data_IF_856730095129
#
_entry.id   IF_856730095129
#
_cell.length_a   1.000
_cell.length_b   1.000
_cell.length_c   1.000
_cell.angle_alpha   90.00
_cell.angle_beta   90.00
_cell.angle_gamma   90.00
#
_symmetry.space_group_name_H-M   'P 1'
#
loop_
_entity.id
_entity.type
_entity.pdbx_description
1 polymer ?
#
# COMPACT_ATOMS: atom_id res chain seq x y z
N UNK A 1 6.13 -12.03 0.20
CA UNK A 1 5.38 -11.06 -0.42
C UNK A 1 5.65 -9.84 -0.55
N UNK A 2 5.95 -9.27 -2.33
CA UNK A 2 6.92 -8.36 -3.10
C UNK A 2 5.82 -7.41 -3.42
N UNK A 3 6.66 -5.61 -2.60
CA UNK A 3 6.09 -4.70 -3.33
C UNK A 3 6.77 -3.98 -3.70
N UNK A 4 5.92 -2.84 -4.94
CA UNK A 4 7.07 -1.66 -5.39
C UNK A 4 6.77 -0.60 -5.20
N UNK A 5 8.07 0.28 -4.34
CA UNK A 5 7.58 1.59 -4.07
C UNK A 5 7.28 2.39 -5.03
N UNK A 6 6.93 3.49 -5.01
CA UNK A 6 6.96 4.95 -6.40
C UNK A 6 8.33 5.15 -7.06
N UNK A 7 9.16 4.98 -6.36
CA UNK A 7 10.58 5.06 -6.57
C UNK A 7 11.29 3.96 -7.54
N UNK A 8 9.91 2.59 -7.64
CA UNK A 8 10.35 1.92 -8.64
C UNK A 8 11.30 0.87 -7.61
N UNK A 9 11.69 1.01 -6.63
CA UNK A 9 12.14 -0.31 -5.85
C UNK A 9 11.73 -1.24 -5.13
N UNK A 10 12.07 -2.43 -5.28
CA UNK A 10 11.53 -3.94 -4.62
C UNK A 10 11.56 -3.28 -2.86
N UNK A 11 10.50 -4.46 -2.37
CA UNK A 11 10.03 -3.76 -0.55
C UNK A 11 9.81 -5.28 -0.50
N UNK A 12 10.17 -6.47 0.67
CA UNK A 12 9.37 -7.23 0.60
C UNK A 12 8.79 -7.21 2.19
N UNK A 13 7.27 -7.29 1.78
CA UNK A 13 6.17 -6.58 2.52
C UNK A 13 5.79 -7.54 3.48
N UNK A 14 6.49 -8.86 3.83
CA UNK A 14 5.84 -9.73 4.53
C UNK A 14 6.56 -11.02 3.81
N UNK A 15 6.73 -12.32 4.72
CA UNK A 15 7.49 -13.34 4.33
C UNK A 15 6.55 -14.68 5.38
N UNK A 16 6.12 -15.75 4.88
CA UNK A 16 5.96 -16.85 5.36
C UNK A 16 7.02 -18.00 4.72
N UNK A 17 7.20 -19.28 5.79
CA UNK A 17 8.18 -20.00 6.38
C UNK A 17 7.63 -20.98 6.23
N UNK A 18 7.56 -22.68 5.31
CA UNK A 18 7.88 -23.76 6.00
C UNK A 18 9.00 -23.98 6.28
N UNK A 19 9.35 -24.51 7.27
CA UNK A 19 10.69 -25.21 8.20
C UNK A 19 10.57 -26.80 8.28
N UNK A 20 9.22 -27.13 7.54
CA UNK A 20 9.52 -29.23 7.67
C UNK A 20 9.25 -29.09 9.28
N UNK A 21 9.84 -30.17 9.66
CA UNK A 21 10.70 -30.94 11.22
C UNK A 21 11.91 -30.21 11.75
N UNK A 22 12.83 -29.61 10.54
CA UNK A 22 13.93 -28.99 11.09
C UNK A 22 14.11 -28.53 12.59
N UNK A 23 13.60 -27.79 12.93
CA UNK A 23 13.75 -27.03 13.89
C UNK A 23 12.66 -27.93 15.49
N UNK A 24 11.57 -28.55 14.70
CA UNK A 24 11.51 -29.63 16.33
C UNK A 24 12.34 -30.61 16.45
N UNK A 25 13.32 -31.27 15.66
CA UNK A 25 14.08 -32.26 15.84
C UNK A 25 15.24 -30.87 16.58
N UNK A 26 16.03 -30.14 16.25
CA UNK A 26 17.15 -29.54 16.74
C UNK A 26 16.54 -29.10 17.89
N UNK A 27 15.55 -29.03 18.45
CA UNK A 27 15.11 -28.37 19.90
C UNK A 27 14.47 -29.29 20.88
N UNK A 28 14.59 -30.84 19.69
CA UNK A 28 13.26 -32.02 20.16
C UNK A 28 12.19 -31.95 21.21
N UNK A 29 11.78 -31.08 20.51
CA UNK A 29 9.72 -31.36 20.55
C UNK A 29 9.22 -31.76 19.37
N UNK A 30 8.54 -32.78 20.15
CA UNK A 30 7.86 -34.15 20.05
C UNK A 30 6.72 -34.23 20.39
N UNK A 31 5.63 -35.16 20.00
CA UNK A 31 4.53 -35.75 20.52
C UNK A 31 4.40 -36.73 20.11
N UNK A 32 3.11 -37.70 20.51
CA UNK A 32 3.26 -39.48 20.31
C UNK A 32 2.07 -39.19 19.45
N UNK A 33 2.24 -39.60 18.35
CA UNK A 33 1.65 -40.30 17.30
C UNK A 33 0.32 -41.25 17.17
N UNK A 34 -0.17 -40.87 16.28
CA UNK A 34 -1.50 -42.08 16.46
C UNK A 34 -1.17 -43.94 16.48
N UNK A 35 0.09 -44.40 15.69
CA UNK A 35 0.81 -45.45 16.11
C UNK A 35 1.72 -45.34 17.46
N UNK A 36 1.37 -44.53 18.78
CA UNK A 36 1.98 -44.17 19.85
C UNK A 36 3.89 -44.00 19.42
N UNK A 37 3.63 -43.87 18.30
CA UNK A 37 5.29 -43.25 18.20
C UNK A 37 5.74 -41.88 18.47
N UNK A 38 6.57 -41.82 19.05
CA UNK A 38 7.15 -40.22 19.23
C UNK A 38 7.75 -39.63 17.78
N UNK A 39 6.97 -38.29 17.62
CA UNK A 39 7.28 -38.24 16.03
C UNK A 39 7.18 -36.48 16.32
N UNK A 40 7.91 -35.80 15.30
CA UNK A 40 8.61 -33.99 15.38
C UNK A 40 7.34 -33.75 14.63
N UNK A 41 6.49 -32.41 15.11
CA UNK A 41 5.97 -31.78 14.13
C UNK A 41 6.30 -31.23 13.07
N UNK A 42 5.67 -30.54 11.90
CA UNK A 42 6.28 -29.79 11.21
C UNK A 42 6.00 -28.45 11.45
N UNK A 43 6.76 -27.69 11.21
CA UNK A 43 6.35 -26.03 11.59
C UNK A 43 6.49 -25.31 10.24
N UNK A 44 5.79 -23.89 10.78
CA UNK A 44 5.81 -22.81 9.72
C UNK A 44 5.65 -21.56 10.98
N UNK A 45 6.94 -20.24 10.15
CA UNK A 45 6.78 -18.97 10.60
C UNK A 45 6.15 -17.95 9.70
N UNK A 46 5.91 -16.59 9.61
CA UNK A 46 5.40 -15.65 9.13
C UNK A 46 5.71 -14.41 9.84
N UNK A 47 5.69 -13.27 8.87
CA UNK A 47 6.01 -12.20 10.07
C UNK A 47 6.05 -11.22 8.79
N UNK A 48 5.50 -9.69 9.51
CA UNK A 48 5.29 -8.87 9.01
C UNK A 48 6.00 -7.83 9.87
N UNK A 49 6.43 -6.24 9.66
CA UNK A 49 7.09 -5.61 10.43
C UNK A 49 6.53 -3.79 10.41
N UNK A 50 7.34 -3.09 10.88
CA UNK A 50 7.11 -1.46 10.63
C UNK A 50 7.19 -1.11 9.42
N UNK A 51 7.70 -2.02 8.77
CA UNK A 51 8.06 -1.47 7.19
C UNK A 51 6.98 -1.46 6.14
N UNK A 52 5.77 -2.28 6.43
CA UNK A 52 4.79 -2.04 6.12
C UNK A 52 4.42 -0.45 5.62
N UNK A 53 4.34 0.07 7.08
CA UNK A 53 3.50 1.59 7.19
C UNK A 53 4.94 2.53 6.32
N UNK A 54 6.14 2.38 6.10
CA UNK A 54 6.63 3.05 5.55
C UNK A 54 6.43 2.78 3.66
N UNK A 55 5.93 1.06 3.94
CA UNK A 55 5.02 1.15 2.36
C UNK A 55 4.24 2.23 2.05
N UNK A 56 3.21 2.36 2.79
CA UNK A 56 2.34 2.85 2.60
C UNK A 56 2.35 4.15 2.35
N UNK A 57 3.38 4.55 3.19
CA UNK A 57 3.62 6.14 2.87
C UNK A 57 4.28 6.49 1.55
N UNK A 58 5.14 5.33 1.12
CA UNK A 58 6.35 5.74 -0.04
C UNK A 58 5.42 5.15 -1.25
N UNK A 59 4.68 4.50 -1.43
CA UNK A 59 3.35 4.29 -2.29
C UNK A 59 2.35 5.16 -2.31
N UNK A 60 2.17 5.64 -1.63
CA UNK A 60 0.84 7.06 -1.80
C UNK A 60 1.30 8.00 -1.36
N UNK A 61 1.97 8.41 -0.99
CA UNK A 61 2.55 10.10 -0.85
C UNK A 61 2.77 10.81 -2.45
N UNK A 62 2.64 12.32 -1.57
CA UNK A 62 2.58 13.37 -3.04
C UNK A 62 3.65 14.16 -2.15
N UNK A 63 3.98 15.42 -3.50
CA UNK A 63 4.04 16.69 -2.81
C UNK A 63 3.58 17.60 -1.95
N UNK A 64 2.29 17.30 -1.11
CA UNK A 64 1.25 17.97 -0.28
C UNK A 64 1.88 17.07 1.40
N UNK A 65 2.43 15.97 1.49
CA UNK A 65 2.63 14.92 2.04
C UNK A 65 1.83 13.30 2.20
N UNK A 66 1.22 13.30 3.07
CA UNK A 66 0.71 11.82 3.07
C UNK A 66 -0.63 11.68 2.28
N UNK A 67 -0.74 10.54 1.88
CA UNK A 67 -2.22 10.14 1.28
C UNK A 67 -2.25 8.70 1.83
N UNK A 68 -3.20 9.02 2.90
CA UNK A 68 -3.66 7.39 3.49
C UNK A 68 -4.58 6.59 3.08
N UNK A 69 -4.78 5.23 3.07
CA UNK A 69 -5.99 4.65 2.73
C UNK A 69 -6.94 4.79 3.81
N UNK A 70 -8.25 5.06 3.62
CA UNK A 70 -8.87 4.95 4.37
C UNK A 70 -9.35 3.70 5.63
N UNK A 71 -9.19 2.82 5.36
CA UNK A 71 -8.42 1.74 6.31
C UNK A 71 -7.34 1.65 7.34
N UNK A 72 -6.56 2.17 6.99
CA UNK A 72 -5.52 3.05 8.26
C UNK A 72 -5.15 3.88 9.18
N UNK A 73 -5.90 4.85 8.00
CA UNK A 73 -5.83 6.62 8.61
C UNK A 73 -6.82 6.64 9.95
N UNK A 74 -6.02 7.26 10.97
CA UNK A 74 -6.07 7.70 11.96
C UNK A 74 -7.50 8.56 12.08
N UNK A 75 -7.64 8.83 11.09
CA UNK A 75 -8.95 10.38 11.09
C UNK A 75 -9.03 9.85 9.84
N UNK A 76 -10.53 9.84 9.31
CA UNK A 76 -11.03 9.08 8.03
C UNK A 76 -11.14 10.61 7.86
N UNK A 77 -12.37 11.45 8.10
CA UNK A 77 -12.98 12.58 7.99
C UNK A 77 -12.64 13.52 8.98
N UNK A 78 -12.13 15.03 8.60
CA UNK A 78 -11.96 15.91 9.07
C UNK A 78 -12.64 17.03 8.75
N UNK A 79 -13.76 17.51 10.03
CA UNK A 79 -14.92 18.74 9.95
C UNK A 79 -13.88 20.12 9.92
N UNK A 80 -14.11 20.97 9.36
CA UNK A 80 -13.81 22.20 9.12
C UNK A 80 -14.73 23.19 9.07
N UNK A 81 -15.25 23.63 10.83
CA UNK A 81 -16.17 25.07 10.42
C UNK A 81 -15.00 25.85 9.55
N UNK A 82 -16.17 26.71 9.04
CA UNK A 82 -15.52 27.73 8.02
C UNK A 82 -16.31 29.00 8.11
N UNK A 83 -15.50 29.72 8.86
CA UNK A 83 -16.49 31.11 9.51
C UNK A 83 -17.19 31.14 11.00
N UNK A 84 -16.62 30.09 11.78
CA UNK A 84 -16.53 29.69 13.47
C UNK A 84 -17.23 30.26 14.40
N UNK A 85 -16.64 31.56 13.90
CA UNK A 85 -17.20 33.30 14.56
C UNK A 85 -18.90 33.32 14.62
N UNK A 86 -19.68 32.81 13.19
CA UNK A 86 -20.82 33.37 13.29
C UNK A 86 -21.40 31.76 14.09
N UNK A 87 -22.77 32.37 14.57
CA UNK A 87 -23.52 31.65 15.79
C UNK A 87 -24.17 30.44 14.89
N UNK A 88 -24.37 29.21 15.52
CA UNK A 88 -24.67 28.07 14.75
C UNK A 88 -23.63 27.31 13.85
N UNK A 89 -22.59 27.85 13.52
CA UNK A 89 -21.82 27.00 12.86
C UNK A 89 -21.16 26.25 13.26
N UNK A 90 -20.43 25.92 14.55
CA UNK A 90 -19.58 25.35 15.53
C UNK A 90 -20.72 24.42 16.34
N UNK A 91 -22.05 24.21 16.56
CA UNK A 91 -22.93 23.98 17.25
C UNK A 91 -23.33 22.86 16.39
N UNK A 92 -23.46 23.26 14.49
CA UNK A 92 -23.72 22.00 13.78
C UNK A 92 -22.65 21.17 13.42
N UNK A 93 -21.57 22.17 13.50
CA UNK A 93 -20.11 21.35 13.25
C UNK A 93 -19.95 20.40 14.19
N UNK A 94 -20.13 20.52 15.27
CA UNK A 94 -20.61 19.21 16.82
C UNK A 94 -21.61 18.31 16.46
N UNK A 95 -22.58 18.54 15.93
CA UNK A 95 -23.39 17.88 15.80
C UNK A 95 -23.41 16.78 14.25
N UNK A 96 -22.39 17.19 13.50
CA UNK A 96 -21.98 16.18 12.67
C UNK A 96 -21.02 15.57 13.31
N UNK A 97 -20.10 15.92 14.12
CA UNK A 97 -19.10 15.28 14.56
C UNK A 97 -19.67 13.94 15.14
N UNK A 98 -21.06 14.57 15.93
CA UNK A 98 -21.52 13.23 16.57
C UNK A 98 -22.20 12.39 16.08
N UNK A 99 -22.83 12.58 14.90
CA UNK A 99 -23.57 12.19 13.54
C UNK A 99 -22.76 11.04 13.24
N UNK A 100 -21.56 11.47 12.29
CA UNK A 100 -20.32 10.60 11.43
C UNK A 100 -19.43 9.61 12.54
N UNK A 101 -19.62 10.12 13.94
CA UNK A 101 -18.48 9.01 14.41
C UNK A 101 -18.98 7.87 14.88
N UNK A 102 -20.17 7.68 14.25
CA UNK A 102 -21.36 6.28 14.44
C UNK A 102 -20.82 5.36 13.13
N UNK A 103 -19.77 6.00 12.65
CA UNK A 103 -19.68 4.96 11.62
C UNK A 103 -18.10 5.16 10.62
N UNK A 104 -17.66 6.37 10.89
CA UNK A 104 -16.05 6.52 11.12
C UNK A 104 -15.06 7.43 11.97
N UNK A 105 -13.93 7.29 11.43
CA UNK A 105 -13.25 8.00 12.24
C UNK A 105 -12.97 9.30 11.83
N UNK A 106 -13.52 10.08 12.88
CA UNK A 106 -13.62 11.70 12.75
C UNK A 106 -12.48 13.04 13.56
N UNK A 107 -12.89 13.69 13.47
CA UNK A 107 -12.01 14.90 14.15
C UNK A 107 -12.81 15.96 13.58
N UNK A 108 -13.30 16.73 14.80
CA UNK A 108 -13.63 18.11 14.01
C UNK A 108 -12.29 19.29 13.99
N UNK A 109 -11.81 20.25 13.76
CA UNK A 109 -11.10 20.74 14.34
C UNK A 109 -11.60 22.29 14.02
N UNK A 110 -12.04 22.96 15.45
CA UNK A 110 -12.07 24.03 15.76
C UNK A 110 -11.73 25.22 16.60
N UNK A 111 -9.77 25.05 16.06
CA UNK A 111 -8.73 26.05 16.73
C UNK A 111 -9.47 27.00 15.68
N UNK A 112 -8.49 28.21 16.31
CA UNK A 112 -8.18 29.48 15.77
C UNK A 112 -7.68 29.96 14.24
N UNK A 113 -7.41 28.65 13.50
CA UNK A 113 -6.34 29.07 12.65
C UNK A 113 -7.38 29.25 11.16
N UNK A 114 -6.66 30.10 10.41
CA UNK A 114 -7.38 30.27 9.21
C UNK A 114 -8.06 28.78 8.34
N UNK A 115 -8.88 29.10 7.44
CA UNK A 115 -9.13 27.70 7.04
C UNK A 115 -8.49 27.28 5.95
N UNK A 116 -7.77 28.25 5.27
CA UNK A 116 -6.31 27.66 4.65
C UNK A 116 -5.14 26.38 4.80
N UNK A 117 -5.04 26.79 6.53
CA UNK A 117 -3.73 26.53 7.36
C UNK A 117 -4.08 25.24 7.35
N UNK A 118 -6.01 24.92 8.15
CA UNK A 118 -6.26 24.28 8.59
C UNK A 118 -6.11 23.04 7.33
N UNK A 119 -5.96 23.51 5.98
CA UNK A 119 -6.41 22.53 4.77
C UNK A 119 -5.24 22.13 4.37
N UNK A 120 -4.54 22.85 4.36
CA UNK A 120 -2.96 22.39 4.20
C UNK A 120 -2.00 21.44 5.22
N UNK A 121 -2.67 21.71 6.68
CA UNK A 121 -2.30 20.49 7.75
C UNK A 121 -2.95 19.35 7.61
N UNK A 122 -4.16 19.03 7.09
CA UNK A 122 -4.81 17.71 7.10
C UNK A 122 -4.77 17.17 6.35
N UNK A 123 -4.53 17.84 4.76
CA UNK A 123 -4.09 17.54 3.40
C UNK A 123 -2.20 16.94 3.89
N UNK A 124 -1.31 17.75 4.61
CA UNK A 124 -0.41 16.98 4.91
C UNK A 124 -0.06 15.75 5.57
N UNK A 125 -1.25 15.24 7.03
CA UNK A 125 -1.20 14.70 7.33
C UNK A 125 -2.33 13.68 6.65
N UNK A 126 -2.85 13.77 5.31
CA UNK A 126 -3.32 12.81 4.74
C UNK A 126 -4.56 12.20 5.33
N UNK A 127 -5.11 13.26 5.98
CA UNK A 127 -6.90 12.58 6.17
C UNK A 127 -7.43 12.60 4.70
N UNK A 128 -8.21 11.20 4.81
CA UNK A 128 -8.76 11.02 3.36
C UNK A 128 -9.46 12.00 3.32
N UNK A 129 -10.67 12.06 4.12
CA UNK A 129 -12.03 13.12 3.31
C UNK A 129 -11.46 14.44 4.28
N UNK A 130 -11.95 15.81 3.69
CA UNK A 130 -11.90 16.74 4.60
C UNK A 130 -13.36 17.58 4.01
N UNK A 131 -14.19 17.75 5.63
CA UNK A 131 -16.04 17.67 5.28
C UNK A 131 -15.59 19.54 5.67
N UNK A 132 -16.23 20.36 5.14
CA UNK A 132 -16.09 21.86 4.77
C UNK A 132 -17.56 22.31 5.77
N UNK A 133 -17.79 23.59 5.95
CA UNK A 133 -19.28 23.33 6.92
C UNK A 133 -19.30 25.03 7.00
N UNK A 134 -20.05 25.79 6.12
CA UNK A 134 -20.18 27.11 6.41
C UNK A 134 -21.89 27.66 7.00
N UNK A 135 -21.54 28.95 6.99
CA UNK A 135 -23.14 29.46 7.06
C UNK A 135 -23.96 29.42 6.09
N UNK A 136 -23.47 29.74 4.65
CA UNK A 136 -23.96 29.48 3.99
C UNK A 136 -24.72 27.33 3.29
N UNK A 137 -23.93 26.99 3.50
CA UNK A 137 -24.07 25.67 3.65
C UNK A 137 -25.30 25.08 4.44
N UNK A 138 -24.97 25.40 5.81
CA UNK A 138 -25.92 25.13 6.86
C UNK A 138 -27.33 25.71 6.23
N UNK A 139 -27.74 27.27 5.81
CA UNK A 139 -28.79 27.52 5.29
C UNK A 139 -29.20 26.67 3.82
N UNK A 140 -28.53 25.47 3.27
CA UNK A 140 -28.93 25.23 1.96
C UNK A 140 -28.71 23.64 2.20
N UNK A 141 -28.57 23.35 3.66
CA UNK A 141 -28.56 21.67 4.24
C UNK A 141 -27.67 21.12 3.84
N UNK A 142 -26.50 21.95 3.17
CA UNK A 142 -25.45 20.69 2.35
C UNK A 142 -24.18 20.81 3.25
N UNK A 143 -22.91 20.29 2.96
CA UNK A 143 -21.35 20.24 3.03
C UNK A 143 -20.44 20.07 1.81
N UNK A 144 -19.25 20.59 1.87
CA UNK A 144 -18.24 20.22 0.70
C UNK A 144 -17.51 19.20 1.48
N UNK A 145 -17.46 18.00 0.73
CA UNK A 145 -16.45 17.05 0.76
C UNK A 145 -14.95 16.96 -0.05
N UNK A 146 -13.84 17.45 0.40
CA UNK A 146 -12.69 17.02 -0.36
C UNK A 146 -12.11 16.18 -0.31
N UNK A 147 -11.79 15.09 -1.40
CA UNK A 147 -11.00 14.22 -1.68
C UNK A 147 -9.61 14.05 -1.33
N UNK A 148 -8.55 13.72 -0.50
CA UNK A 148 -7.30 13.74 -0.44
C UNK A 148 -6.31 13.40 -1.53
N UNK A 149 -6.86 12.69 -2.04
CA UNK A 149 -6.06 11.75 -3.27
C UNK A 149 -6.17 12.78 -4.88
N UNK A 150 -7.51 13.18 -4.82
CA UNK A 150 -7.64 14.13 -5.73
C UNK A 150 -7.95 15.69 -5.87
N UNK A 151 -7.74 16.13 -4.88
CA UNK A 151 -8.47 17.18 -3.99
C UNK A 151 -10.55 17.83 -4.76
N UNK A 152 -10.27 16.28 -5.56
CA UNK A 152 -12.25 16.70 -6.00
C UNK A 152 -13.19 17.29 -4.82
N UNK A 153 -13.83 18.04 -4.98
CA UNK A 153 -14.87 18.98 -4.15
C UNK A 153 -16.52 17.90 -4.79
N UNK A 154 -16.90 17.72 -3.90
CA UNK A 154 -18.27 17.62 -3.67
C UNK A 154 -19.15 18.07 -2.85
N UNK A 155 -20.61 18.80 -3.51
CA UNK A 155 -21.41 19.59 -2.60
C UNK A 155 -22.34 18.24 -2.05
N UNK A 156 -22.54 18.04 -0.73
CA UNK A 156 -23.57 16.89 -0.70
C UNK A 156 -24.34 17.35 0.45
N UNK A 157 -25.39 17.38 0.14
CA UNK A 157 -26.79 17.11 1.61
C UNK A 157 -26.38 16.36 2.65
N UNK A 158 -26.87 17.08 3.92
CA UNK A 158 -26.42 16.74 5.16
C UNK A 158 -27.37 15.59 5.24
N UNK A 159 -28.52 15.34 4.80
CA UNK A 159 -29.17 13.72 4.76
C UNK A 159 -28.45 12.65 4.03
N UNK A 160 -27.65 13.19 3.26
CA UNK A 160 -26.81 12.08 2.39
C UNK A 160 -25.76 11.36 2.81
N UNK A 161 -25.26 12.19 3.94
CA UNK A 161 -23.37 11.72 4.63
C UNK A 161 -23.51 10.48 4.76
N UNK A 162 -24.77 9.84 5.43
CA UNK A 162 -23.97 8.05 6.04
C UNK A 162 -23.73 7.47 4.66
N UNK A 163 -24.74 7.59 3.68
CA UNK A 163 -24.06 7.16 2.22
C UNK A 163 -23.28 7.54 1.48
N UNK A 164 -22.75 9.04 1.52
CA UNK A 164 -22.00 9.67 0.35
C UNK A 164 -20.50 9.47 1.31
N UNK A 165 -20.18 9.69 2.37
CA UNK A 165 -18.80 9.39 3.16
C UNK A 165 -18.40 8.23 2.96
N UNK A 166 -18.71 6.68 2.71
CA UNK A 166 -18.61 5.30 2.95
C UNK A 166 -17.94 5.62 1.52
N UNK A 167 -19.15 5.58 0.47
CA UNK A 167 -18.93 5.51 -1.19
C UNK A 167 -17.33 6.50 -1.47
N UNK A 168 -17.17 7.35 -0.72
CA UNK A 168 -15.93 8.70 -1.00
C UNK A 168 -14.65 7.55 -0.63
N UNK A 169 -14.97 6.95 0.76
CA UNK A 169 -14.12 6.34 1.35
C UNK A 169 -13.39 5.64 0.50
N UNK A 170 -14.95 4.64 -0.27
CA UNK A 170 -14.44 3.09 -0.51
C UNK A 170 -13.60 3.57 -2.02
N UNK A 171 -14.07 4.70 -3.31
CA UNK A 171 -13.55 5.39 -3.94
C UNK A 171 -11.95 5.60 -4.00
N UNK A 172 -11.96 6.19 -2.72
CA UNK A 172 -10.66 6.60 -2.61
C UNK A 172 -9.85 5.38 -2.36
N UNK A 173 -9.79 4.59 -2.04
CA UNK A 173 -9.10 3.54 -1.74
C UNK A 173 -9.25 2.77 -2.69
N UNK A 174 -9.96 2.63 -3.93
CA UNK A 174 -9.81 1.87 -5.08
C UNK A 174 -8.96 2.49 -5.82
N UNK A 175 -9.01 4.27 -6.05
CA UNK A 175 -8.33 5.35 -6.61
C UNK A 175 -6.87 4.74 -6.54
N UNK A 176 -6.62 4.56 -4.97
CA UNK A 176 -5.09 4.64 -4.55
C UNK A 176 -4.77 2.68 -5.04
N UNK A 177 -5.56 1.89 -4.54
CA UNK A 177 -4.59 0.74 -5.29
C UNK A 177 -4.53 0.67 -6.53
N UNK A 178 -5.74 1.51 -7.55
CA UNK A 178 -5.61 1.44 -8.78
C UNK A 178 -3.99 1.93 -9.86
N UNK A 179 -3.98 3.18 -9.41
CA UNK A 179 -2.53 4.07 -9.40
C UNK A 179 -1.78 3.32 -8.87
N UNK A 180 -1.59 2.60 -7.61
CA UNK A 180 -0.27 1.51 -7.29
C UNK A 180 -0.42 0.42 -8.38
N UNK A 181 -0.90 0.38 -8.69
CA UNK A 181 -1.38 -1.27 -9.42
C UNK A 181 -0.49 -1.07 -10.90
N UNK A 182 -1.31 -0.21 -11.53
CA UNK A 182 -0.55 0.96 -12.92
C UNK A 182 0.40 1.08 -12.61
N UNK A 183 1.54 1.56 -11.84
CA UNK A 183 2.43 1.99 -11.49
C UNK A 183 3.19 0.64 -11.53
N UNK A 184 3.03 -0.34 -10.62
CA UNK A 184 3.70 -1.68 -10.78
C UNK A 184 3.65 -2.29 -12.05
N UNK A 185 2.67 -2.17 -12.83
CA UNK A 185 2.36 -2.74 -13.89
C UNK A 185 3.30 -2.00 -14.94
N UNK A 186 3.48 -0.78 -15.35
CA UNK A 186 3.96 -0.29 -16.06
C UNK A 186 5.63 0.07 -15.68
N UNK A 187 5.97 -0.57 -14.49
CA UNK A 187 7.16 -0.51 -14.24
C UNK A 187 7.76 -1.63 -13.87
N UNK A 188 7.10 -2.75 -14.82
CA UNK A 188 7.32 -4.27 -15.03
C UNK A 188 7.47 -4.44 -16.02
N UNK A 189 9.13 -5.43 -16.62
CA UNK A 189 9.86 -5.44 -17.57
C UNK A 189 10.03 -6.96 -17.61
N UNK A 190 10.40 -7.11 -18.60
CA UNK A 190 11.00 -8.44 -19.66
C UNK A 190 12.30 -8.72 -19.93
N UNK A 191 13.28 -9.07 -19.86
CA UNK A 191 14.31 -9.28 -20.55
C UNK A 191 14.69 -10.64 -20.58
N UNK A 192 15.47 -10.92 -21.89
CA UNK A 192 15.46 -12.69 -22.53
C UNK A 192 16.89 -13.02 -22.15
N UNK A 193 17.58 -11.89 -22.07
CA UNK A 193 19.39 -12.31 -21.68
C UNK A 193 20.07 -11.48 -21.04
N UNK A 194 20.99 -11.44 -20.85
CA UNK A 194 21.99 -10.35 -19.85
C UNK A 194 22.16 -9.25 -20.06
N UNK A 195 21.97 -9.00 -21.50
CA UNK A 195 22.28 -7.92 -22.19
C UNK A 195 21.29 -6.61 -22.00
N UNK A 196 19.92 -7.63 -22.30
CA UNK A 196 18.61 -6.70 -21.58
C UNK A 196 18.36 -6.26 -20.17
N UNK A 197 19.25 -7.87 -19.93
CA UNK A 197 18.78 -7.19 -18.13
C UNK A 197 19.70 -6.49 -17.96
N UNK A 198 20.56 -5.69 -17.91
CA UNK A 198 21.51 -4.39 -17.95
C UNK A 198 20.92 -3.45 -18.23
N UNK A 199 20.68 -3.45 -19.68
CA UNK A 199 20.41 -2.38 -20.05
C UNK A 199 18.49 -1.97 -19.11
N UNK A 200 17.79 -3.06 -19.12
CA UNK A 200 16.43 -2.51 -18.84
C UNK A 200 16.90 -2.33 -16.90
N UNK A 201 17.98 -2.91 -16.49
CA UNK A 201 18.13 -2.47 -15.02
C UNK A 201 18.83 -1.12 -15.16
N UNK A 202 19.49 -0.63 -15.75
CA UNK A 202 20.66 0.71 -15.77
C UNK A 202 19.25 1.96 -16.56
N UNK A 203 17.79 1.42 -16.53
CA UNK A 203 16.73 2.25 -17.15
C UNK A 203 16.43 2.96 -15.66
N UNK A 204 14.64 3.12 -15.72
CA UNK A 204 14.08 3.04 -14.68
C UNK A 204 14.09 1.74 -13.42
N UNK A 205 14.22 2.16 -12.33
CA UNK A 205 13.53 1.29 -11.50
C UNK A 205 12.32 0.82 -12.08
N UNK A 206 12.66 -0.93 -11.49
CA UNK A 206 11.08 -1.88 -11.84
C UNK A 206 11.64 -3.13 -11.30
N UNK A 207 10.21 -4.00 -11.42
CA UNK A 207 10.39 -5.24 -11.50
C UNK A 207 11.09 -5.68 -13.06
N UNK A 208 11.93 -6.76 -13.29
CA UNK A 208 12.17 -7.53 -14.07
C UNK A 208 12.03 -8.61 -14.22
N UNK A 209 11.37 -9.38 -15.05
CA UNK A 209 10.77 -10.66 -15.78
C UNK A 209 11.88 -11.40 -16.53
N UNK A 210 12.44 -12.83 -15.77
CA UNK A 210 13.36 -13.01 -16.82
C UNK A 210 13.28 -14.67 -16.21
N UNK A 211 13.61 -15.71 -17.16
CA UNK A 211 13.66 -17.13 -17.14
C UNK A 211 14.55 -17.27 -16.37
N UNK A 212 14.39 -18.09 -15.35
CA UNK A 212 15.69 -18.80 -14.86
C UNK A 212 16.35 -20.40 -14.27
N UNK A 213 17.47 -20.39 -14.33
CA UNK A 213 17.47 -21.92 -13.91
C UNK A 213 17.85 -22.94 -13.07
N UNK A 214 17.33 -21.82 -12.22
CA UNK A 214 17.78 -22.47 -10.60
C UNK A 214 19.02 -22.42 -9.77
N UNK A 215 20.39 -22.05 -10.77
CA UNK A 215 21.43 -21.81 -10.41
C UNK A 215 22.02 -20.27 -9.76
N UNK A 216 22.36 -20.47 -8.66
CA UNK A 216 22.75 -19.72 -7.58
C UNK A 216 23.66 -18.55 -8.72
N UNK A 217 24.80 -19.54 -8.85
CA UNK A 217 25.83 -18.51 -9.83
C UNK A 217 25.13 -17.24 -10.60
N UNK A 218 24.24 -18.05 -11.74
CA UNK A 218 23.21 -16.66 -12.15
C UNK A 218 22.44 -15.94 -11.44
N UNK A 219 21.94 -15.87 -10.47
CA UNK A 219 21.91 -14.75 -9.60
C UNK A 219 22.75 -13.90 -8.80
N UNK A 220 23.93 -14.35 -8.73
CA UNK A 220 25.24 -13.80 -8.43
C UNK A 220 25.30 -13.01 -9.45
N UNK A 221 25.59 -13.43 -10.64
CA UNK A 221 26.19 -12.85 -12.19
C UNK A 221 24.80 -11.66 -12.25
N UNK A 222 23.55 -11.73 -11.96
CA UNK A 222 22.46 -10.67 -11.86
C UNK A 222 22.59 -9.16 -11.09
N UNK A 223 23.41 -9.70 -10.03
CA UNK A 223 23.47 -8.68 -8.98
C UNK A 223 24.75 -8.27 -9.33
N UNK A 224 25.79 -8.48 -9.59
CA UNK A 224 27.40 -8.24 -10.04
C UNK A 224 27.16 -7.16 -10.98
N UNK A 225 26.59 -7.87 -12.27
CA UNK A 225 26.22 -7.07 -13.98
C UNK A 225 25.52 -6.04 -14.07
N UNK A 226 23.94 -6.53 -13.04
CA UNK A 226 23.08 -5.35 -13.23
C UNK A 226 22.42 -5.16 -12.21
N UNK A 227 22.91 -5.08 -10.52
CA UNK A 227 22.93 -4.58 -9.85
C UNK A 227 21.36 -5.07 -8.68
N UNK A 228 20.76 -6.25 -9.48
CA UNK A 228 19.23 -6.51 -8.80
C UNK A 228 19.32 -8.18 -8.31
N UNK A 229 18.69 -7.80 -7.40
CA UNK A 229 18.31 -9.47 -7.16
C UNK A 229 17.01 -9.93 -7.40
N UNK A 230 17.67 -11.53 -6.56
CA UNK A 230 16.05 -11.98 -7.14
C UNK A 230 14.69 -11.92 -5.81
N UNK A 231 13.26 -11.35 -5.98
CA UNK A 231 12.52 -11.00 -5.00
C UNK A 231 11.69 -12.36 -4.81
N UNK A 232 10.93 -12.75 -6.26
CA UNK A 232 10.28 -14.12 -6.01
C UNK A 232 10.24 -14.57 -6.99
N UNK A 233 10.12 -16.18 -6.79
CA UNK A 233 9.42 -16.58 -7.61
C UNK A 233 7.49 -16.96 -7.52
N UNK A 234 7.12 -16.41 -8.73
CA UNK A 234 5.96 -16.04 -8.46
C UNK A 234 4.87 -17.50 -8.70
N UNK A 235 3.82 -17.33 -7.85
CA UNK A 235 3.31 -19.08 -7.64
C UNK A 235 2.51 -18.67 -9.34
N UNK A 236 1.97 -17.87 -9.61
CA UNK A 236 1.48 -17.97 -11.40
C UNK A 236 2.81 -17.57 -12.08
N UNK A 237 2.65 -18.64 -13.14
CA UNK A 237 4.33 -18.82 -13.75
C UNK A 237 3.70 -18.27 -15.35
N UNK A 238 4.71 -17.77 -16.17
CA UNK A 238 4.62 -17.25 -17.35
C UNK A 238 5.82 -17.99 -17.66
N UNK A 239 5.57 -18.56 -19.34
CA UNK A 239 6.56 -19.17 -19.52
C UNK A 239 7.02 -17.51 -20.84
N UNK A 240 8.18 -17.17 -20.62
CA UNK A 240 8.80 -15.95 -21.21
C UNK A 240 10.00 -16.63 -22.51
N UNK A 241 10.08 -17.72 -21.96
CA UNK A 241 11.66 -18.68 -22.53
C UNK A 241 11.70 -19.61 -22.10
N UNK A 242 12.14 -20.70 -23.40
CA UNK A 242 13.04 -22.18 -22.93
C UNK A 242 14.27 -21.89 -22.37
N UNK A 243 15.17 -20.62 -22.16
CA UNK A 243 16.48 -20.67 -21.50
C UNK A 243 16.61 -20.01 -20.51
N UNK A 244 17.37 -19.98 -19.70
CA UNK A 244 17.86 -19.02 -18.54
C UNK A 244 19.07 -17.68 -19.08
N UNK A 245 18.02 -16.65 -18.85
CA UNK A 245 18.64 -15.44 -19.11
C UNK A 245 19.40 -15.10 -19.00
N UNK A 246 20.25 -15.39 -17.62
CA UNK A 246 21.64 -15.36 -17.69
C UNK A 246 22.57 -16.21 -18.61
N UNK A 247 22.36 -17.86 -18.61
CA UNK A 247 23.74 -18.65 -18.89
C UNK A 247 23.05 -19.53 -20.13
N UNK A 248 21.70 -19.37 -20.57
CA UNK A 248 21.39 -19.73 -21.96
C UNK A 248 20.85 -21.43 -21.60
N UNK A 249 21.09 -22.14 -20.50
CA UNK A 249 21.06 -23.38 -19.86
C UNK A 249 19.24 -23.17 -19.92
N UNK A 250 18.79 -24.64 -19.80
CA UNK A 250 17.04 -24.41 -19.84
C UNK A 250 16.80 -24.09 -18.85
N UNK A 251 15.94 -23.37 -18.86
CA UNK A 251 15.01 -22.58 -17.54
C UNK A 251 14.20 -23.94 -16.58
N UNK A 252 13.63 -23.46 -15.61
CA UNK A 252 13.00 -23.81 -14.52
C UNK A 252 11.44 -23.42 -14.16
N UNK A 253 11.81 -21.82 -14.05
CA UNK A 253 10.78 -20.92 -13.47
C UNK A 253 11.42 -19.47 -13.92
N UNK A 254 9.76 -18.49 -14.00
CA UNK A 254 10.27 -17.53 -13.80
C UNK A 254 10.34 -16.82 -12.57
N UNK A 255 11.09 -15.92 -12.71
CA UNK A 255 11.75 -14.83 -11.85
C UNK A 255 11.09 -13.30 -11.44
N UNK A 256 10.85 -12.82 -10.58
CA UNK A 256 11.17 -11.22 -10.72
C UNK A 256 12.41 -10.80 -10.00
N UNK A 257 13.22 -9.85 -10.72
CA UNK A 257 14.48 -9.15 -10.31
C UNK A 257 13.62 -7.47 -9.87
N UNK A 258 14.99 -7.42 -8.99
CA UNK A 258 14.60 -5.76 -8.97
C UNK A 258 15.70 -5.09 -8.19
N UNK A 259 16.04 -4.00 -8.15
CA UNK A 259 16.73 -3.41 -7.10
C UNK A 259 16.17 -2.90 -5.37
N UNK A 260 16.61 -3.64 -4.75
CA UNK A 260 15.87 -3.70 -3.21
C UNK A 260 15.92 -2.47 -1.97
N UNK A 261 15.70 -2.07 -1.21
CA UNK A 261 15.47 -1.36 -0.35
C UNK A 261 16.40 -2.32 0.95
#
# INVERSE_FOLDING_TARGET
IEAMMHDGKSLQAGTSHYFGDGFAKAFDIQFTGRDNKLQHPHQTSWGVTTRLIGAIIMTHGDNNGLVLPPQVAPIQVVIIPVAQHKEGVLEKAGELKQRLEKFCRVKMDDSNNSPGWKYAEYEMKGVPLRLEIGPRDIEQNQCVLVRRDNREKTIVSLDELETVIPQLLENLHDSLYQKALENREKRTFVAHNLEEMIQVAGGENGFIKTMWCGDPACEETFKEKAGVSSRCMPFEQEHLDDVCACCGKPAKAMVYWGKAY
#
